data_IF_956362599519
#
_entry.id   IF_956362599519
#
_cell.length_a   1.000
_cell.length_b   1.000
_cell.length_c   1.000
_cell.angle_alpha   90.00
_cell.angle_beta   90.00
_cell.angle_gamma   90.00
#
_symmetry.space_group_name_H-M   'P 1'
#
loop_
_entity.id
_entity.type
_entity.pdbx_description
1 polymer ?
#
# COMPACT_ATOMS: atom_id res chain seq x y z
N UNK A 1 15.83 -9.47 2.88
CA UNK A 1 14.64 -10.44 3.18
C UNK A 1 14.01 -10.26 1.99
N UNK A 2 13.07 -8.72 1.87
CA UNK A 2 12.51 -8.27 0.23
C UNK A 2 13.15 -9.34 -0.74
N UNK A 3 14.27 -9.21 -1.01
CA UNK A 3 14.96 -10.47 -2.61
C UNK A 3 14.54 -11.90 -1.84
N UNK A 4 14.69 -11.81 -1.13
CA UNK A 4 14.54 -13.78 -1.04
C UNK A 4 12.74 -13.72 -0.79
N UNK A 5 11.67 -12.98 -0.49
CA UNK A 5 10.10 -13.08 -0.37
C UNK A 5 10.09 -12.59 -2.05
N UNK A 6 10.47 -12.20 -2.81
CA UNK A 6 10.10 -11.97 -4.19
C UNK A 6 11.02 -13.45 -5.18
N UNK A 7 11.88 -13.69 -4.69
CA UNK A 7 12.76 -14.73 -5.36
C UNK A 7 12.91 -15.96 -5.11
N UNK A 8 11.20 -16.27 -3.74
CA UNK A 8 11.18 -17.44 -3.80
C UNK A 8 10.24 -18.37 -4.30
N UNK A 9 9.76 -18.11 -5.85
CA UNK A 9 9.26 -18.86 -6.37
C UNK A 9 10.48 -20.07 -7.23
N UNK A 10 11.79 -19.33 -7.26
CA UNK A 10 13.36 -20.14 -7.20
C UNK A 10 13.34 -22.18 -6.25
N UNK A 11 12.33 -22.65 -6.47
CA UNK A 11 11.96 -23.27 -5.00
C UNK A 11 12.65 -25.01 -5.93
N UNK A 12 12.83 -26.21 -5.11
CA UNK A 12 12.50 -27.26 -6.32
C UNK A 12 11.77 -28.53 -5.94
N UNK A 13 10.42 -27.54 -5.84
CA UNK A 13 9.51 -27.85 -5.40
C UNK A 13 7.61 -27.12 -6.21
N UNK A 14 8.27 -27.01 -7.13
CA UNK A 14 7.76 -25.78 -8.31
C UNK A 14 6.28 -25.20 -7.54
N UNK A 15 6.77 -25.04 -6.50
CA UNK A 15 5.47 -24.07 -5.90
C UNK A 15 5.48 -22.62 -6.13
N UNK A 16 4.75 -22.07 -6.12
CA UNK A 16 4.38 -20.26 -6.24
C UNK A 16 4.90 -20.07 -5.03
N UNK A 17 5.51 -18.20 -5.98
CA UNK A 17 6.31 -17.87 -5.23
C UNK A 17 5.61 -17.37 -3.54
N UNK A 18 6.08 -16.48 -2.39
CA UNK A 18 5.15 -16.71 -1.26
C UNK A 18 4.42 -15.35 -1.88
N UNK A 19 4.85 -14.27 -2.08
CA UNK A 19 4.32 -13.27 -2.53
C UNK A 19 2.69 -13.61 -3.71
N UNK A 20 2.71 -14.78 -5.25
CA UNK A 20 1.63 -15.03 -5.29
C UNK A 20 0.86 -15.60 -4.23
N UNK A 21 1.29 -16.43 -3.22
CA UNK A 21 0.39 -17.47 -2.68
C UNK A 21 -0.19 -16.70 -1.75
N UNK A 22 0.32 -15.88 -1.14
CA UNK A 22 -0.71 -14.56 -0.53
C UNK A 22 -1.50 -13.85 -1.41
N UNK A 23 -0.84 -13.41 -2.60
CA UNK A 23 -1.46 -12.64 -3.50
C UNK A 23 -3.34 -13.30 -3.55
N UNK A 24 -2.96 -14.99 -3.78
CA UNK A 24 -4.15 -15.60 -3.76
C UNK A 24 -5.22 -15.64 -2.73
N UNK A 25 -4.73 -16.23 -1.67
CA UNK A 25 -5.23 -15.79 0.14
C UNK A 25 -5.75 -14.49 -0.04
N UNK A 26 -5.03 -13.30 -0.30
CA UNK A 26 -5.82 -12.23 -0.57
C UNK A 26 -6.94 -11.93 -1.38
N UNK A 27 -6.74 -12.09 -2.49
CA UNK A 27 -7.69 -12.24 -3.40
C UNK A 27 -8.91 -13.11 -2.95
N UNK A 28 -8.66 -14.30 -2.70
CA UNK A 28 -9.57 -15.13 -2.23
C UNK A 28 -10.40 -14.53 -1.13
N UNK A 29 -9.98 -13.94 -0.05
CA UNK A 29 -10.81 -13.26 0.94
C UNK A 29 -11.59 -11.99 0.70
N UNK A 30 -10.41 -11.21 0.04
CA UNK A 30 -11.18 -9.47 -0.13
C UNK A 30 -11.57 -9.31 -1.55
N UNK A 31 -11.44 -10.50 -2.93
CA UNK A 31 -11.78 -10.54 -4.34
C UNK A 31 -11.61 -9.01 -4.25
N UNK A 32 -13.35 -8.43 -5.30
CA UNK A 32 -13.23 -7.10 -5.34
C UNK A 32 -12.83 -6.59 -4.90
N UNK A 33 -12.81 -6.01 -3.58
CA UNK A 33 -12.76 -4.97 -2.72
C UNK A 33 -10.94 -4.64 -2.67
N UNK A 34 -10.16 -5.30 -3.10
CA UNK A 34 -8.67 -4.70 -2.81
C UNK A 34 -8.01 -3.84 -3.48
N UNK A 35 -8.45 -2.73 -4.59
CA UNK A 35 -8.12 -1.73 -4.74
C UNK A 35 -8.89 -0.77 -3.42
N UNK A 36 -9.31 -1.09 -2.84
CA UNK A 36 -9.63 -0.04 -1.64
C UNK A 36 -8.90 -0.38 -0.24
N UNK A 37 -7.91 -1.84 -0.15
CA UNK A 37 -7.28 -1.99 1.00
C UNK A 37 -5.50 -1.31 0.28
N UNK A 38 -5.51 -1.37 -1.21
CA UNK A 38 -4.40 -1.15 -1.32
C UNK A 38 -3.45 -0.21 -0.88
N UNK A 39 -4.43 1.16 -0.82
CA UNK A 39 -3.97 2.02 -0.22
C UNK A 39 -3.53 2.15 1.20
N UNK A 40 -4.34 1.67 1.92
CA UNK A 40 -4.43 0.94 3.29
C UNK A 40 -2.54 0.35 3.62
N UNK A 41 -2.68 -0.93 2.83
CA UNK A 41 -1.20 -1.31 2.61
C UNK A 41 0.08 -0.38 2.69
N UNK A 42 -0.02 0.65 1.72
CA UNK A 42 0.65 1.63 1.58
C UNK A 42 1.04 2.15 2.64
N UNK A 43 -0.04 2.61 3.32
CA UNK A 43 -0.02 3.91 4.74
C UNK A 43 0.39 2.67 5.89
N UNK A 44 0.39 1.53 6.09
CA UNK A 44 0.73 0.56 7.09
C UNK A 44 2.26 0.41 6.86
N UNK A 45 2.71 0.33 5.34
CA UNK A 45 4.06 0.25 5.08
C UNK A 45 4.97 1.73 5.62
N UNK A 46 4.45 2.65 5.65
CA UNK A 46 5.24 4.06 5.73
C UNK A 46 4.79 4.46 7.08
N UNK A 47 3.93 3.83 7.48
CA UNK A 47 4.03 4.03 8.94
C UNK A 47 4.93 3.39 10.02
N UNK A 48 4.97 2.21 9.66
CA UNK A 48 5.99 1.38 10.40
C UNK A 48 7.51 1.68 10.16
N UNK A 49 7.63 1.34 8.48
CA UNK A 49 9.21 1.72 7.61
C UNK A 49 9.30 3.24 8.07
N UNK A 50 8.64 4.23 8.11
CA UNK A 50 8.74 5.74 8.73
C UNK A 50 9.02 6.41 6.38
N UNK A 51 9.28 5.53 5.98
CA UNK A 51 9.62 6.31 4.74
C UNK A 51 8.44 5.72 3.48
N UNK A 52 7.91 6.75 2.74
CA UNK A 52 7.35 6.35 1.22
C UNK A 52 7.82 5.41 0.60
N UNK A 53 9.81 5.81 0.36
CA UNK A 53 10.51 4.95 -0.57
C UNK A 53 10.58 3.80 -0.09
N UNK A 54 10.54 3.45 1.19
CA UNK A 54 11.14 2.10 1.47
C UNK A 54 9.54 1.85 1.68
N UNK A 55 8.56 1.87 2.20
CA UNK A 55 7.01 1.02 1.92
C UNK A 55 6.91 1.10 0.49
N UNK A 56 7.34 1.51 -0.81
CA UNK A 56 6.62 1.15 -2.07
C UNK A 56 8.14 0.03 -2.19
N UNK A 57 8.84 -0.27 -2.10
CA UNK A 57 9.82 -1.47 -1.78
C UNK A 57 9.50 -1.94 -1.63
N UNK A 58 8.54 -2.26 -0.27
CA UNK A 58 8.74 -3.35 0.49
C UNK A 58 7.01 -4.15 -0.39
N UNK A 59 6.02 -3.04 -0.80
CA UNK A 59 4.79 -3.62 -0.78
C UNK A 59 4.71 -3.33 -2.45
N UNK A 60 4.97 -2.54 -3.28
CA UNK A 60 4.55 -2.27 -4.60
C UNK A 60 4.42 -3.09 -5.54
N UNK A 61 5.85 -4.88 -5.14
CA UNK A 61 5.79 -5.51 -5.83
C UNK A 61 4.30 -6.56 -5.20
N UNK A 62 4.25 -6.58 -4.06
CA UNK A 62 2.96 -7.75 -3.51
C UNK A 62 2.19 -7.23 -4.26
N UNK A 63 1.68 -5.66 -4.22
CA UNK A 63 0.22 -5.22 -4.86
C UNK A 63 0.36 -5.58 -6.48
N UNK A 64 1.71 -5.75 -7.53
CA UNK A 64 1.31 -5.83 -8.47
C UNK A 64 1.24 -7.11 -8.59
N UNK A 65 1.33 -7.89 -8.24
CA UNK A 65 1.21 -9.45 -8.18
C UNK A 65 -0.22 -9.88 -7.99
N UNK A 66 -0.66 -9.21 -6.72
CA UNK A 66 -1.95 -8.92 -6.53
C UNK A 66 -2.75 -8.66 -7.56
N UNK A 67 -2.20 -7.79 -7.96
CA UNK A 67 -3.15 -6.95 -9.06
C UNK A 67 -3.26 -7.86 -10.30
N UNK A 68 -2.23 -8.16 -10.87
CA UNK A 68 -2.45 -9.49 -11.98
C UNK A 68 -2.76 -10.57 -11.69
N UNK A 69 -3.02 -10.77 -10.73
CA UNK A 69 -3.87 -12.42 -10.03
C UNK A 69 -5.53 -11.97 -10.10
N UNK A 70 -5.92 -10.79 -9.73
CA UNK A 70 -7.12 -10.14 -9.64
C UNK A 70 -7.42 -10.29 -11.63
N UNK A 71 -6.46 -9.79 -12.01
CA UNK A 71 -6.95 -9.50 -13.29
C UNK A 71 -7.60 -7.91 -13.65
N UNK A 72 -6.98 -7.02 -12.40
CA UNK A 72 -7.10 -5.68 -12.16
C UNK A 72 -5.62 -4.38 -12.88
N UNK A 73 -6.19 -3.58 -12.98
CA UNK A 73 -5.07 -2.91 -13.55
C UNK A 73 -4.19 -2.63 -12.31
N UNK A 74 -2.67 -3.35 -12.61
CA UNK A 74 -1.43 -3.10 -12.19
C UNK A 74 -1.19 -1.59 -11.85
N UNK A 75 -1.03 -0.66 -12.75
CA UNK A 75 -0.90 0.68 -12.86
C UNK A 75 -1.87 1.50 -11.63
N UNK A 76 -2.94 1.38 -11.73
CA UNK A 76 -4.05 1.65 -10.72
C UNK A 76 -3.71 1.39 -8.71
N UNK A 77 -3.35 -0.07 -8.84
CA UNK A 77 -3.48 -0.62 -7.41
C UNK A 77 -1.80 0.03 -7.18
N UNK A 78 -0.86 0.21 -7.82
CA UNK A 78 0.36 0.94 -7.75
C UNK A 78 -0.17 2.11 -7.36
N UNK A 79 -0.33 2.91 -7.88
CA UNK A 79 -0.36 4.48 -7.44
C UNK A 79 -1.36 4.60 -6.43
N UNK A 80 -2.63 3.73 -6.18
CA UNK A 80 -3.10 4.10 -4.61
C UNK A 80 -2.21 3.52 -3.92
N UNK A 81 -1.06 2.41 -3.74
CA UNK A 81 -0.25 2.13 -2.71
C UNK A 81 0.26 3.50 -3.01
N UNK A 82 1.42 4.02 -3.88
CA UNK A 82 1.75 5.18 -2.94
C UNK A 82 0.67 6.34 -2.79
N UNK A 83 -0.27 6.52 -3.07
CA UNK A 83 -0.79 7.71 -1.89
C UNK A 83 -0.98 7.40 -0.93
N UNK A 84 -1.44 6.15 -0.77
CA UNK A 84 -1.68 5.66 1.11
C UNK A 84 -0.22 5.81 1.21
N UNK A 85 1.13 5.45 0.78
CA UNK A 85 2.26 5.47 1.63
C UNK A 85 2.24 6.91 1.79
N UNK A 86 2.05 7.62 1.28
CA UNK A 86 1.99 9.14 1.29
C UNK A 86 1.36 9.16 2.74
N UNK A 87 0.07 9.33 2.92
CA UNK A 87 -0.82 9.27 3.65
C UNK A 87 -0.30 8.39 4.91
N UNK A 88 0.83 7.29 4.94
CA UNK A 88 0.36 6.82 6.50
C UNK A 88 1.97 7.31 6.80
N UNK A 89 2.76 8.46 6.08
CA UNK A 89 3.89 8.80 6.57
C UNK A 89 3.92 10.27 7.23
N UNK A 90 2.41 10.62 7.47
CA UNK A 90 1.93 11.71 7.93
C UNK A 90 1.79 11.67 9.31
N UNK A 91 1.62 10.03 10.31
CA UNK A 91 1.49 9.81 10.75
C UNK A 91 2.66 8.51 11.83
N UNK A 92 3.61 8.78 11.03
CA UNK A 92 4.38 7.77 11.39
C UNK A 92 5.26 8.65 12.77
N UNK A 93 6.26 7.73 13.66
CA UNK A 93 6.22 8.35 14.72
C UNK A 93 7.55 8.90 14.48
N UNK A 94 8.67 9.02 13.99
CA UNK A 94 10.22 9.61 13.63
C UNK A 94 9.58 10.90 12.76
N UNK A 95 8.72 10.92 11.87
CA UNK A 95 8.58 12.27 10.98
C UNK A 95 7.75 13.05 12.47
N UNK A 96 6.51 12.18 13.15
CA UNK A 96 6.05 13.41 14.15
C UNK A 96 6.97 13.97 15.57
N UNK A 97 7.90 13.13 15.93
CA UNK A 97 8.78 13.24 16.89
C UNK A 97 9.96 14.16 16.31
N UNK A 98 10.25 14.17 15.05
CA UNK A 98 11.56 14.97 14.20
C UNK A 98 11.00 16.21 14.26
N UNK A 99 9.38 16.48 13.85
CA UNK A 99 9.19 18.16 13.35
C UNK A 99 8.42 18.62 14.91
N UNK A 100 8.03 17.79 15.50
CA UNK A 100 7.78 18.45 17.28
C UNK A 100 9.17 18.94 18.09
N UNK A 101 10.16 17.95 17.32
CA UNK A 101 11.45 18.74 17.80
C UNK A 101 11.68 20.04 17.26
N UNK A 102 11.65 20.43 15.83
CA UNK A 102 11.83 21.47 15.10
C UNK A 102 11.38 22.31 15.48
N UNK A 103 9.65 22.75 16.19
CA UNK A 103 8.85 23.68 16.46
C UNK A 103 8.84 24.07 18.14
N UNK A 104 9.56 23.04 18.95
CA UNK A 104 9.65 23.37 19.88
C UNK A 104 9.02 22.76 20.76
N UNK A 105 7.62 21.61 20.06
CA UNK A 105 6.79 20.48 20.98
C UNK A 105 6.87 19.24 21.31
N UNK A 106 8.33 19.04 21.68
CA UNK A 106 8.73 18.38 22.50
C UNK A 106 7.70 17.80 23.96
N UNK A 107 7.39 16.31 23.40
CA UNK A 107 6.30 16.16 25.09
C UNK A 107 4.80 15.99 24.41
N UNK A 108 4.56 16.86 23.32
CA UNK A 108 3.16 17.17 22.50
C UNK A 108 2.66 16.19 21.37
N UNK A 109 3.80 15.43 21.28
CA UNK A 109 4.31 14.60 20.00
C UNK A 109 2.58 13.88 19.28
N UNK A 110 1.87 13.30 20.70
CA UNK A 110 0.45 12.56 20.92
C UNK A 110 -0.55 13.31 20.12
N UNK A 111 -0.70 15.08 20.50
CA UNK A 111 -1.17 16.18 20.05
C UNK A 111 -0.90 15.99 18.56
N UNK A 112 0.08 16.35 18.02
CA UNK A 112 0.16 16.49 16.90
C UNK A 112 -0.13 15.02 16.06
N UNK A 113 -0.18 14.17 16.60
CA UNK A 113 -0.43 12.74 16.06
C UNK A 113 -2.20 12.50 16.18
N UNK A 114 -2.71 12.96 17.15
CA UNK A 114 -4.27 12.93 17.24
C UNK A 114 -4.23 13.78 16.03
N UNK A 115 -3.91 14.92 15.23
CA UNK A 115 -4.05 16.20 14.43
C UNK A 115 -3.94 15.58 13.08
N UNK A 116 -3.02 14.46 13.18
CA UNK A 116 -2.32 14.06 11.51
C UNK A 116 -3.55 12.71 11.55
N UNK A 117 -4.08 11.83 12.54
CA UNK A 117 -4.86 10.78 12.05
C UNK A 117 -6.24 10.89 11.77
N UNK A 118 -6.77 12.40 11.69
CA UNK A 118 -7.40 13.01 11.01
C UNK A 118 -8.08 12.87 9.39
N UNK A 119 -6.55 13.99 8.96
CA UNK A 119 -6.43 13.73 7.09
C UNK A 119 -5.79 12.78 6.90
N UNK A 120 -4.74 11.56 7.26
CA UNK A 120 -4.98 9.75 6.92
C UNK A 120 -6.08 9.35 7.09
N UNK A 121 -6.77 9.05 7.47
CA UNK A 121 -8.07 8.19 7.00
C UNK A 121 -8.76 9.07 6.06
N UNK A 122 -8.89 9.87 6.19
CA UNK A 122 -9.80 10.79 5.20
C UNK A 122 -8.87 10.63 3.51
N UNK A 123 -7.70 10.67 3.47
CA UNK A 123 -6.83 10.55 2.37
C UNK A 123 -7.03 8.65 1.99
N UNK A 124 -7.13 8.03 2.90
CA UNK A 124 -6.94 6.73 2.67
C UNK A 124 -8.89 6.37 2.45
N UNK A 125 -9.96 6.93 2.97
CA UNK A 125 -11.06 6.47 2.31
C UNK A 125 -11.43 7.19 1.30
N UNK A 126 -10.91 7.95 0.69
CA UNK A 126 -11.30 8.65 -0.34
C UNK A 126 -10.35 8.03 -1.47
N UNK A 127 -8.72 7.91 -1.23
CA UNK A 127 -8.00 6.42 -2.17
C UNK A 127 -8.95 5.19 -2.41
N UNK A 128 -9.13 5.20 -1.28
CA UNK A 128 -9.83 3.47 -1.23
C UNK A 128 -11.02 3.68 -2.35
N UNK A 129 -12.19 4.60 -2.20
CA UNK A 129 -13.28 4.64 -2.90
C UNK A 129 -12.92 4.77 -4.59
N UNK A 130 -11.72 6.13 -4.50
CA UNK A 130 -11.30 6.49 -5.77
C UNK A 130 -11.08 5.32 -6.82
N UNK A 131 -9.60 4.36 -5.90
CA UNK A 131 -9.92 2.58 -6.74
C UNK A 131 -10.56 2.07 -7.09
N UNK A 132 -11.73 1.64 -6.47
CA UNK A 132 -13.36 1.17 -6.93
C UNK A 132 -13.65 1.75 -7.83
N UNK A 133 -13.44 3.18 -8.01
CA UNK A 133 -14.66 3.96 -9.06
C UNK A 133 -14.00 3.36 -10.17
N UNK A 134 -12.62 3.95 -10.29
CA UNK A 134 -11.77 4.03 -11.09
C UNK A 134 -11.57 2.58 -11.90
N UNK A 135 -11.22 1.21 -11.10
CA UNK A 135 -11.20 0.05 -11.95
C UNK A 135 -12.52 -0.71 -12.14
N UNK A 136 -13.85 -0.30 -11.82
CA UNK A 136 -15.45 -1.03 -11.35
C UNK A 136 -16.17 -0.05 -12.71
N UNK A 137 -16.16 1.22 -12.31
CA UNK A 137 -16.75 2.01 -12.96
C UNK A 137 -16.65 2.41 -14.04
N UNK A 138 -15.18 2.64 -14.43
CA UNK A 138 -14.31 3.44 -15.68
C UNK A 138 -13.76 1.99 -16.64
N UNK A 139 -13.54 0.70 -15.68
CA UNK A 139 -13.18 -0.02 -16.41
C UNK A 139 -12.08 0.14 -16.91
N UNK A 140 -11.02 0.70 -16.63
CA UNK A 140 -9.56 0.93 -16.37
C UNK A 140 -8.85 -0.13 -16.76
N UNK A 141 -8.67 -0.98 -17.89
CA UNK A 141 -7.77 -1.73 -17.94
C UNK A 141 -6.36 -1.58 -18.47
N UNK A 142 -5.07 -1.88 -18.21
CA UNK A 142 -3.81 -1.79 -18.02
C UNK A 142 -3.20 -1.94 -19.88
N UNK A 143 -2.92 -0.93 -20.50
CA UNK A 143 -2.71 -1.49 -21.84
C UNK A 143 -1.43 -2.67 -22.05
N UNK A 144 -0.72 -2.71 -20.61
CA UNK A 144 0.40 -4.09 -20.41
C UNK A 144 -0.60 -5.47 -20.12
N UNK A 145 -2.32 -5.18 -20.16
CA UNK A 145 -2.77 -6.87 -20.17
C UNK A 145 -3.53 -6.95 -21.29
N UNK A 146 -3.29 -6.30 -22.54
CA UNK A 146 -3.61 -6.39 -24.02
C UNK A 146 -2.64 -7.36 -24.79
N UNK A 147 -3.48 -8.45 -24.96
CA UNK A 147 -2.56 -9.60 -26.12
C UNK A 147 -1.62 -9.00 -27.16
#
# INVERSE_FOLDING_TARGET
MVRIFINSGINGAELASMPVTTANFAAGLVGDAFPALSATVGALGAFIAGSNTVSNMMFSQFQFEVAQTLTISSVIVIALQAVGAAAGNMIAIHNVVAASATVGLLGREGATLRKTIIPTFYYLTVAGLIGLIIIYGFQFTDHLMKP
#
